data_IF_041862107585
#
_entry.id   IF_041862107585
#
_cell.length_a   1.000
_cell.length_b   1.000
_cell.length_c   1.000
_cell.angle_alpha   90.00
_cell.angle_beta   90.00
_cell.angle_gamma   90.00
#
_symmetry.space_group_name_H-M   'P 1'
#
loop_
_entity.id
_entity.type
_entity.pdbx_description
1 polymer ?
#
# COMPACT_ATOMS: atom_id res chain seq x y z
N UNK A 1 3.66 -7.02 -13.01
CA UNK A 1 3.59 -6.74 -10.97
C UNK A 1 4.82 -7.35 -10.78
N UNK A 2 4.40 -9.24 -10.85
CA UNK A 2 5.06 -10.03 -9.88
C UNK A 2 6.01 -10.05 -9.56
N UNK A 3 7.35 -9.48 -10.70
CA UNK A 3 8.66 -9.61 -10.36
C UNK A 3 9.65 -8.26 -9.23
N UNK A 4 7.94 -7.68 -8.79
CA UNK A 4 8.31 -6.81 -7.89
C UNK A 4 8.00 -7.46 -6.22
N UNK A 5 7.58 -8.58 -5.75
CA UNK A 5 7.63 -8.74 -4.82
C UNK A 5 8.70 -9.82 -4.19
N UNK A 6 9.43 -9.54 -3.53
CA UNK A 6 11.22 -10.31 -2.90
C UNK A 6 10.72 -11.83 -2.52
N UNK A 7 10.03 -12.80 -3.25
CA UNK A 7 9.44 -13.88 -3.30
C UNK A 7 11.04 -14.68 -2.89
N UNK A 8 11.59 -14.71 -3.83
CA UNK A 8 13.12 -15.43 -2.94
C UNK A 8 13.66 -15.12 -1.99
N UNK A 9 13.53 -13.62 -1.69
CA UNK A 9 14.75 -13.18 -0.34
C UNK A 9 13.84 -13.41 0.53
N UNK A 10 12.25 -13.46 1.04
CA UNK A 10 11.51 -14.31 1.64
C UNK A 10 11.51 -15.50 2.08
N UNK A 11 11.39 -16.29 0.97
CA UNK A 11 11.77 -17.93 1.10
C UNK A 11 12.69 -18.44 1.83
N UNK A 12 14.19 -17.46 1.69
CA UNK A 12 15.65 -17.92 2.43
C UNK A 12 15.29 -17.39 3.76
N UNK A 13 14.16 -17.03 4.22
CA UNK A 13 14.34 -16.26 5.53
C UNK A 13 13.65 -17.61 6.62
N UNK A 14 12.87 -18.60 5.89
CA UNK A 14 12.30 -19.70 6.57
C UNK A 14 12.95 -21.17 5.93
N UNK A 15 13.50 -22.20 7.22
CA UNK A 15 13.55 -23.00 6.34
C UNK A 15 12.54 -24.36 6.24
N UNK A 16 11.12 -23.83 6.64
CA UNK A 16 9.52 -24.16 6.34
C UNK A 16 9.47 -23.76 4.85
N UNK A 17 8.41 -24.13 4.11
CA UNK A 17 7.89 -24.39 3.02
C UNK A 17 7.29 -22.54 2.94
N UNK A 18 7.30 -21.33 2.21
CA UNK A 18 6.36 -20.66 2.46
C UNK A 18 5.62 -20.34 0.71
N UNK A 19 4.45 -20.57 0.80
CA UNK A 19 3.30 -20.16 -0.34
C UNK A 19 2.92 -19.11 0.02
N UNK A 20 3.00 -18.45 -1.55
CA UNK A 20 2.61 -17.57 -2.21
C UNK A 20 1.17 -17.29 -3.12
N UNK A 21 0.09 -16.68 -2.42
CA UNK A 21 -0.95 -16.60 -3.10
C UNK A 21 -1.15 -15.26 -3.93
N UNK A 22 -1.17 -15.39 -4.98
CA UNK A 22 -0.96 -14.22 -5.70
C UNK A 22 -2.62 -13.51 -6.51
N UNK A 23 -3.06 -12.26 -6.34
CA UNK A 23 -4.30 -11.76 -7.31
C UNK A 23 -4.26 -10.46 -8.09
N UNK A 24 -4.85 -10.66 -8.75
CA UNK A 24 -4.38 -9.50 -9.67
C UNK A 24 -5.85 -8.62 -10.40
N UNK A 25 -5.63 -7.88 -11.60
CA UNK A 25 -6.56 -7.31 -11.85
C UNK A 25 -7.98 -7.68 -12.57
N UNK A 26 -8.04 -8.96 -12.74
CA UNK A 26 -9.10 -10.14 -12.86
C UNK A 26 -9.62 -10.56 -11.80
N UNK A 27 -9.22 -10.10 -10.62
CA UNK A 27 -9.45 -10.71 -9.46
C UNK A 27 -10.20 -9.77 -8.41
N UNK A 28 -10.33 -8.09 -9.04
CA UNK A 28 -10.41 -7.25 -8.22
C UNK A 28 -11.65 -7.31 -7.18
N UNK A 29 -12.62 -8.34 -7.23
CA UNK A 29 -13.64 -8.59 -6.76
C UNK A 29 -13.42 -9.38 -5.22
N UNK A 30 -12.08 -9.99 -5.51
CA UNK A 30 -11.78 -10.72 -4.17
C UNK A 30 -11.07 -10.04 -3.81
N UNK A 31 -10.23 -8.96 -4.17
CA UNK A 31 -9.48 -8.47 -3.73
C UNK A 31 -10.06 -7.15 -2.58
N UNK A 32 -11.12 -6.58 -3.08
CA UNK A 32 -11.92 -6.47 -2.82
C UNK A 32 -12.78 -6.79 -1.33
N UNK A 33 -13.06 -8.29 -1.15
CA UNK A 33 -13.38 -8.64 0.13
C UNK A 33 -12.30 -8.78 1.33
N UNK A 34 -11.16 -9.11 0.45
CA UNK A 34 -9.95 -9.08 1.10
C UNK A 34 -9.64 -8.13 1.77
N UNK A 35 -9.04 -7.24 1.29
CA UNK A 35 -8.80 -5.49 1.52
C UNK A 35 -9.52 -4.61 1.14
N UNK A 36 -10.74 -4.44 1.90
CA UNK A 36 -11.51 -3.25 1.19
C UNK A 36 -11.33 -1.89 1.61
N UNK A 37 -10.81 -1.54 2.95
CA UNK A 37 -10.13 -0.51 3.30
C UNK A 37 -9.04 0.05 2.12
N UNK A 38 -8.09 -0.76 1.84
CA UNK A 38 -6.87 -0.21 0.97
C UNK A 38 -7.67 -0.03 -0.62
N UNK A 39 -8.48 -0.66 -0.96
CA UNK A 39 -9.42 -0.28 -1.89
C UNK A 39 -10.41 1.10 -2.22
N UNK A 40 -10.46 1.48 -0.83
CA UNK A 40 -11.32 2.69 -0.70
C UNK A 40 -10.17 3.44 -0.72
N UNK A 41 -8.99 3.17 0.33
CA UNK A 41 -8.15 4.38 0.37
C UNK A 41 -7.40 4.58 -1.04
N UNK A 42 -6.92 3.82 -2.32
CA UNK A 42 -6.69 3.43 -3.71
C UNK A 42 -7.58 4.45 -4.34
N UNK A 43 -8.92 4.72 -4.20
CA UNK A 43 -9.99 5.15 -4.56
C UNK A 43 -9.96 6.72 -4.06
N UNK A 44 -9.65 7.06 -2.62
CA UNK A 44 -9.31 7.99 -1.94
C UNK A 44 -8.48 9.19 -2.67
N UNK A 45 -7.30 8.69 -2.39
CA UNK A 45 -5.75 9.08 -2.85
C UNK A 45 -5.96 9.15 -4.31
N UNK A 46 -6.41 8.98 -5.26
CA UNK A 46 -6.44 9.14 -6.71
C UNK A 46 -8.02 10.42 -6.65
N UNK A 47 -8.89 10.27 -5.75
CA UNK A 47 -9.75 11.65 -5.71
C UNK A 47 -9.03 12.83 -5.20
N UNK A 48 -8.32 13.01 -4.17
CA UNK A 48 -7.49 13.71 -3.95
C UNK A 48 -6.65 14.73 -4.64
N UNK A 49 -5.80 13.59 -5.34
CA UNK A 49 -4.87 14.43 -6.32
C UNK A 49 -5.41 14.41 -7.83
N UNK A 50 -6.82 14.09 -7.61
CA UNK A 50 -7.84 14.82 -8.79
C UNK A 50 -7.91 16.65 -8.69
N UNK A 51 -8.75 16.44 -7.34
CA UNK A 51 -8.66 17.68 -7.18
C UNK A 51 -7.83 18.32 -6.84
N UNK A 52 -6.90 18.15 -6.02
CA UNK A 52 -5.50 18.75 -6.04
C UNK A 52 -4.56 19.32 -7.35
N UNK A 53 -4.68 18.52 -8.65
CA UNK A 53 -4.83 19.11 -10.06
C UNK A 53 -5.72 20.10 -10.65
N UNK A 54 -6.57 20.78 -9.79
CA UNK A 54 -7.29 22.00 -10.23
C UNK A 54 -8.42 21.84 -10.23
N UNK A 55 -9.04 20.42 -10.48
CA UNK A 55 -10.19 20.26 -11.51
C UNK A 55 -11.41 20.30 -10.76
N UNK A 56 -12.59 21.41 -11.42
CA UNK A 56 -13.51 21.96 -10.81
C UNK A 56 -14.52 21.23 -10.82
N UNK A 57 -14.45 20.98 -9.43
CA UNK A 57 -15.23 19.60 -9.02
C UNK A 57 -15.98 19.73 -7.17
N UNK A 58 -16.97 19.62 -7.04
CA UNK A 58 -17.19 19.55 -5.58
C UNK A 58 -16.06 18.57 -4.75
N UNK A 59 -15.48 18.84 -4.06
CA UNK A 59 -14.33 17.83 -3.25
C UNK A 59 -15.28 17.16 -2.81
N UNK A 60 -16.29 17.58 -1.96
CA UNK A 60 -17.39 16.61 -1.55
C UNK A 60 -18.42 15.30 -2.04
N UNK A 61 -18.07 15.67 -3.69
CA UNK A 61 -19.36 14.84 -4.31
C UNK A 61 -18.98 13.38 -3.90
N UNK A 62 -18.12 12.69 -3.54
CA UNK A 62 -18.45 11.48 -2.97
C UNK A 62 -18.15 10.98 -1.73
N UNK A 63 -18.43 12.16 -0.62
CA UNK A 63 -18.74 12.11 0.72
C UNK A 63 -19.48 10.62 1.40
N UNK A 64 -20.52 10.56 0.91
CA UNK A 64 -21.00 8.88 1.24
C UNK A 64 -20.09 7.81 0.82
N UNK A 65 -19.66 7.77 -0.06
CA UNK A 65 -18.62 6.46 -0.24
C UNK A 65 -17.14 6.46 0.33
N UNK A 66 -16.59 7.77 0.59
CA UNK A 66 -15.70 7.67 1.69
C UNK A 66 -16.39 7.59 3.07
N UNK A 67 -17.94 7.64 3.36
CA UNK A 67 -18.62 7.91 4.91
C UNK A 67 -18.34 6.43 5.05
N UNK A 68 -18.97 5.18 3.86
CA UNK A 68 -18.89 3.99 3.89
C UNK A 68 -18.18 2.96 3.71
N UNK A 69 -16.93 3.78 3.88
CA UNK A 69 -15.78 3.05 3.27
C UNK A 69 -15.41 1.83 2.01
N UNK A 70 -16.24 2.45 0.99
CA UNK A 70 -16.65 1.91 -0.71
C UNK A 70 -15.39 1.41 -0.59
N UNK A 71 -15.35 -0.07 -1.09
CA UNK A 71 -13.93 -0.56 -1.38
C UNK A 71 -14.00 -0.47 -3.33
N UNK A 72 -15.03 -0.15 -3.52
CA UNK A 72 -15.36 0.65 -5.08
C UNK A 72 -15.30 1.98 -5.53
N UNK A 73 -14.77 2.28 -4.63
CA UNK A 73 -14.70 4.17 -4.25
C UNK A 73 -13.88 4.36 -5.58
N UNK A 74 -12.74 3.56 -6.05
CA UNK A 74 -11.79 4.27 -7.41
C UNK A 74 -12.98 3.73 -8.71
N UNK A 75 -13.74 3.28 -8.86
CA UNK A 75 -14.79 3.32 -10.06
C UNK A 75 -15.78 4.45 -9.80
N UNK A 76 -16.26 4.72 -8.79
CA UNK A 76 -16.99 5.85 -8.46
C UNK A 76 -16.01 7.27 -9.37
N UNK A 77 -14.64 7.18 -8.73
CA UNK A 77 -13.90 8.44 -9.37
C UNK A 77 -13.84 8.44 -10.61
N UNK A 78 -13.56 6.99 -11.08
CA UNK A 78 -13.83 6.90 -12.65
C UNK A 78 -14.56 7.47 -13.21
N UNK A 79 -15.96 7.69 -12.77
CA UNK A 79 -17.20 7.87 -13.27
C UNK A 79 -17.22 9.57 -13.89
N UNK A 80 -16.97 10.22 -12.86
CA UNK A 80 -16.46 11.60 -11.93
C UNK A 80 -15.33 12.41 -13.24
N UNK A 81 -13.91 11.30 -13.43
CA UNK A 81 -12.72 12.26 -14.02
C UNK A 81 -12.98 12.13 -15.38
N UNK A 82 -13.99 10.49 -15.85
CA UNK A 82 -13.76 10.33 -17.43
C UNK A 82 -12.67 9.90 -17.49
N UNK A 83 -11.63 8.79 -16.20
CA UNK A 83 -10.31 8.56 -16.60
C UNK A 83 -10.16 7.46 -15.71
N UNK A 84 -9.38 6.66 -16.37
CA UNK A 84 -8.86 5.08 -15.26
C UNK A 84 -8.00 5.86 -13.62
N UNK A 85 -8.63 5.34 -12.96
CA UNK A 85 -7.98 5.33 -11.34
C UNK A 85 -7.03 4.19 -11.53
N UNK A 86 -7.80 2.78 -11.55
CA UNK A 86 -6.86 1.57 -11.33
C UNK A 86 -6.27 1.08 -12.51
N UNK A 87 -5.22 1.11 -12.80
CA UNK A 87 -4.79 0.60 -14.44
C UNK A 87 -4.09 -0.70 -13.80
N UNK A 88 -4.03 -0.82 -12.56
CA UNK A 88 -3.00 -2.37 -12.38
C UNK A 88 -3.25 -2.50 -10.66
N UNK A 89 -3.34 -3.91 -10.49
CA UNK A 89 -3.47 -4.15 -9.14
C UNK A 89 -2.72 -5.43 -9.24
N UNK A 90 -2.03 -5.47 -7.79
CA UNK A 90 -1.30 -6.86 -7.29
C UNK A 90 -1.45 -7.13 -6.38
N UNK A 91 -2.23 -8.02 -5.27
CA UNK A 91 -2.15 -8.17 -4.24
C UNK A 91 -1.44 -10.00 -3.63
N UNK A 92 -0.69 -9.94 -2.64
CA UNK A 92 0.18 -11.00 -2.32
C UNK A 92 0.02 -11.37 -1.19
N UNK A 93 -0.22 -12.35 -0.63
CA UNK A 93 -0.02 -13.29 0.29
C UNK A 93 1.06 -14.50 0.55
N UNK A 94 1.84 -14.10 1.49
CA UNK A 94 2.79 -15.10 2.01
C UNK A 94 2.49 -15.71 3.16
N UNK A 95 2.76 -17.18 3.43
CA UNK A 95 2.15 -18.04 4.35
C UNK A 95 3.37 -18.99 4.92
N UNK A 96 3.69 -19.13 6.17
CA UNK A 96 4.49 -20.37 5.77
C UNK A 96 4.24 -21.54 6.55
N UNK A 97 4.37 -22.78 6.04
CA UNK A 97 3.69 -23.78 6.20
C UNK A 97 4.25 -24.47 7.08
N UNK A 98 3.45 -24.26 8.70
CA UNK A 98 3.77 -24.47 9.66
C UNK A 98 2.81 -24.57 10.64
N UNK A 99 2.29 -25.89 10.61
CA UNK A 99 1.18 -25.99 12.06
C UNK A 99 1.15 -25.64 13.16
N UNK A 100 2.48 -25.25 13.89
CA UNK A 100 2.39 -25.25 15.38
C UNK A 100 2.39 -23.59 15.26
N UNK A 101 2.39 -22.76 14.34
CA UNK A 101 2.02 -21.12 14.34
C UNK A 101 0.55 -21.02 14.79
N UNK A 102 0.22 -20.18 15.46
CA UNK A 102 -0.97 -19.40 15.31
C UNK A 102 -1.42 -18.42 14.05
N UNK A 103 -0.41 -17.64 13.93
CA UNK A 103 -0.49 -16.80 12.93
C UNK A 103 0.56 -17.04 11.77
N UNK A 104 0.55 -17.36 10.78
CA UNK A 104 1.34 -18.22 9.41
C UNK A 104 1.76 -16.98 8.45
N UNK A 105 1.37 -15.87 8.63
CA UNK A 105 1.29 -15.07 7.68
C UNK A 105 2.47 -14.46 8.27
N UNK A 106 3.59 -14.45 6.68
CA UNK A 106 5.46 -13.80 6.63
C UNK A 106 5.26 -12.72 5.86
N UNK A 107 4.49 -12.58 5.17
CA UNK A 107 4.52 -11.03 4.12
C UNK A 107 3.31 -10.98 3.18
N UNK A 108 3.03 -9.97 3.38
CA UNK A 108 1.52 -8.91 2.83
C UNK A 108 2.05 -7.79 1.76
N UNK A 109 1.66 -7.64 0.51
CA UNK A 109 1.58 -6.29 -0.60
C UNK A 109 0.69 -6.23 -0.87
N UNK A 110 -0.53 -4.92 -0.66
CA UNK A 110 -1.06 -4.32 -2.16
C UNK A 110 -0.49 -3.65 -2.81
N UNK A 111 0.04 -3.50 -3.61
CA UNK A 111 0.58 -2.50 -4.98
C UNK A 111 -0.22 -2.51 -6.22
N UNK A 112 -1.21 -1.10 -6.69
CA UNK A 112 -1.66 -0.63 -7.68
C UNK A 112 -1.01 0.35 -8.25
N UNK A 113 -1.18 0.24 -9.80
CA UNK A 113 -0.89 0.86 -10.53
C UNK A 113 -2.19 2.12 -10.48
N UNK A 114 -2.04 3.68 -10.32
CA UNK A 114 -3.41 4.54 -9.83
C UNK A 114 -2.45 5.76 -10.84
N UNK A 115 -4.29 6.53 -11.01
CA UNK A 115 -3.53 7.83 -11.75
C UNK A 115 -3.20 8.62 -10.21
N UNK A 116 -2.31 9.64 -11.00
CA UNK A 116 -2.05 10.17 -12.02
C UNK A 116 -0.62 9.25 -13.05
N UNK A 117 -0.54 8.04 -12.53
CA UNK A 117 0.51 7.49 -13.33
C UNK A 117 1.04 7.26 -11.52
N UNK A 118 1.12 6.60 -10.74
CA UNK A 118 1.69 6.22 -9.64
C UNK A 118 2.12 4.51 -9.46
N UNK A 119 2.62 4.38 -8.59
CA UNK A 119 2.89 2.85 -7.82
C UNK A 119 2.39 2.89 -7.08
N UNK A 120 0.99 3.07 -5.78
CA UNK A 120 0.90 3.43 -4.73
C UNK A 120 0.71 1.94 -3.99
N UNK A 121 1.83 2.03 -3.14
CA UNK A 121 1.58 0.80 -2.13
C UNK A 121 0.43 1.14 -0.97
N UNK A 122 -0.20 0.08 -1.11
CA UNK A 122 -1.55 0.58 -0.36
C UNK A 122 -1.39 -0.06 1.07
N UNK A 123 -0.81 -1.32 1.17
CA UNK A 123 -0.54 -2.10 2.33
C UNK A 123 1.31 -2.60 1.87
N UNK A 124 1.68 -3.27 2.88
CA UNK A 124 2.66 -3.89 2.69
C UNK A 124 3.21 -4.74 4.47
N UNK A 125 3.66 -5.92 4.45
CA UNK A 125 4.15 -7.03 5.65
C UNK A 125 5.00 -7.46 5.30
N UNK A 126 5.88 -7.49 6.27
CA UNK A 126 7.05 -8.38 5.90
C UNK A 126 7.60 -8.58 7.69
N UNK A 127 6.76 -9.53 7.79
CA UNK A 127 7.02 -10.21 9.62
C UNK A 127 7.49 -11.51 9.87
N UNK A 128 8.58 -11.71 10.76
CA UNK A 128 8.49 -13.28 10.99
C UNK A 128 7.76 -13.50 12.26
N UNK A 129 6.98 -14.65 11.99
CA UNK A 129 6.01 -15.57 12.58
C UNK A 129 6.55 -16.07 13.69
N UNK A 130 7.76 -16.87 13.26
CA UNK A 130 8.36 -16.97 14.79
C UNK A 130 8.92 -16.30 15.73
N UNK A 131 8.87 -14.78 15.71
CA UNK A 131 9.41 -13.94 16.44
C UNK A 131 8.39 -13.00 16.77
N UNK A 132 7.20 -13.40 17.83
CA UNK A 132 6.20 -12.60 18.15
C UNK A 132 7.32 -11.01 19.11
N UNK A 133 6.32 -9.96 19.20
CA UNK A 133 7.61 -9.14 19.84
C UNK A 133 6.65 -8.44 21.36
N UNK A 134 7.79 -8.88 22.21
CA UNK A 134 6.67 -9.26 23.35
C UNK A 134 5.88 -7.84 23.86
N UNK A 135 5.02 -7.60 24.79
CA UNK A 135 4.20 -6.50 24.90
C UNK A 135 4.92 -5.35 25.22
N UNK A 136 6.12 -5.33 26.16
CA UNK A 136 6.52 -4.34 26.62
C UNK A 136 7.59 -3.90 25.71
N UNK A 137 7.47 -4.82 24.28
CA UNK A 137 8.72 -3.97 23.43
C UNK A 137 7.56 -3.13 22.09
N UNK A 138 6.23 -3.54 22.26
CA UNK A 138 5.37 -3.44 21.23
C UNK A 138 5.91 -1.29 20.73
N UNK A 139 6.05 -0.99 19.71
CA UNK A 139 6.16 0.16 19.86
C UNK A 139 4.90 1.21 19.24
N UNK A 140 3.74 0.46 18.89
CA UNK A 140 2.49 0.40 18.01
C UNK A 140 1.57 -0.69 18.28
N UNK A 141 0.35 -0.96 18.04
CA UNK A 141 -0.58 -1.49 18.18
C UNK A 141 -0.20 -2.95 17.25
N UNK A 142 0.38 -2.45 15.47
CA UNK A 142 0.47 -3.42 14.51
C UNK A 142 2.03 -3.76 14.81
N UNK A 143 2.54 -3.57 16.01
CA UNK A 143 3.89 -4.48 15.92
C UNK A 143 3.99 -5.75 16.59
N UNK A 144 3.78 -6.75 15.85
CA UNK A 144 3.09 -7.44 16.39
C UNK A 144 4.43 -8.81 16.32
N UNK A 145 5.12 -8.70 15.61
CA UNK A 145 5.83 -9.52 15.04
C UNK A 145 7.40 -8.75 14.87
N UNK A 146 8.55 -9.37 14.70
CA UNK A 146 9.73 -8.62 14.43
C UNK A 146 9.77 -8.87 12.88
N UNK A 147 10.78 -7.52 12.08
CA UNK A 147 10.22 -7.01 10.71
C UNK A 147 11.71 -8.62 10.37
N UNK A 148 11.13 -8.70 8.92
CA UNK A 148 12.35 -9.56 8.25
C UNK A 148 13.35 -8.41 7.23
N UNK A 149 12.79 -7.68 7.32
CA UNK A 149 14.13 -6.59 6.86
C UNK A 149 13.95 -6.28 5.13
N UNK A 150 12.51 -6.83 4.84
CA UNK A 150 12.61 -6.99 3.04
C UNK A 150 12.07 -5.67 2.28
N UNK A 151 11.33 -4.74 3.28
CA UNK A 151 11.06 -3.41 2.56
C UNK A 151 12.22 -2.92 1.57
N UNK A 152 13.78 -3.19 1.80
CA UNK A 152 14.29 -2.43 0.68
C UNK A 152 14.46 -2.87 -0.06
N UNK A 153 14.05 -3.93 -0.54
CA UNK A 153 14.78 -5.01 -1.27
C UNK A 153 13.57 -4.85 -2.59
N UNK A 154 12.15 -4.95 -1.48
CA UNK A 154 10.97 -4.58 -2.18
C UNK A 154 10.33 -2.83 -2.84
N UNK A 155 11.85 -2.22 -2.33
CA UNK A 155 11.45 -0.42 -2.72
C UNK A 155 12.09 -0.77 -4.17
N UNK A 156 13.48 -1.23 -4.00
CA UNK A 156 14.67 -1.18 -5.23
C UNK A 156 13.70 -2.04 -6.33
N UNK A 157 12.74 -3.41 -6.30
CA UNK A 157 12.27 -3.52 -7.05
C UNK A 157 10.72 -2.87 -7.55
N UNK A 158 10.56 -2.18 -6.83
CA UNK A 158 9.41 -1.20 -7.63
C UNK A 158 9.82 -0.23 -7.98
N UNK A 159 11.48 0.35 -7.72
CA UNK A 159 11.57 1.57 -8.47
C UNK A 159 12.15 1.00 -9.96
N UNK A 160 12.81 -0.30 -9.79
CA UNK A 160 13.23 -0.86 -11.15
C UNK A 160 12.16 -0.86 -12.62
N UNK A 161 10.65 -1.40 -11.82
CA UNK A 161 9.83 -1.26 -12.23
C UNK A 161 9.00 -0.23 -12.72
N UNK A 162 9.24 0.65 -11.96
CA UNK A 162 8.48 2.07 -12.28
C UNK A 162 9.61 2.46 -13.47
N UNK A 163 10.73 2.54 -13.31
CA UNK A 163 11.63 3.40 -14.35
C UNK A 163 11.56 2.92 -15.76
N UNK A 164 11.54 1.69 -15.80
CA UNK A 164 11.10 0.56 -17.20
C UNK A 164 9.57 1.09 -17.39
N UNK A 165 8.76 1.36 -16.96
CA UNK A 165 7.37 1.44 -17.42
C UNK A 165 7.02 3.38 -17.67
N UNK A 166 8.06 3.77 -17.00
CA UNK A 166 7.53 5.49 -17.22
C UNK A 166 6.57 5.66 -16.07
N UNK A 167 6.68 5.17 -15.05
CA UNK A 167 6.01 5.51 -13.81
C UNK A 167 6.62 6.91 -12.63
N UNK A 168 6.21 7.70 -12.51
CA UNK A 168 6.58 8.91 -11.96
C UNK A 168 7.05 8.53 -10.90
N UNK A 169 6.42 8.06 -9.80
CA UNK A 169 6.35 8.21 -8.38
C UNK A 169 5.85 6.76 -8.08
N UNK A 170 6.45 6.40 -6.50
CA UNK A 170 5.92 5.51 -5.93
C UNK A 170 5.19 6.23 -4.54
N UNK A 171 3.64 6.06 -4.27
CA UNK A 171 3.18 6.41 -3.07
C UNK A 171 2.52 5.67 -2.03
N UNK A 172 2.25 6.25 -0.84
CA UNK A 172 2.24 5.06 0.34
C UNK A 172 1.57 6.42 1.38
N UNK A 173 0.34 6.16 1.99
CA UNK A 173 0.05 6.56 3.11
C UNK A 173 1.23 5.81 4.63
N UNK A 174 1.32 6.93 5.71
CA UNK A 174 2.05 7.03 7.10
C UNK A 174 0.72 6.87 7.94
N UNK A 175 0.59 6.32 8.73
CA UNK A 175 -0.57 6.47 10.09
C UNK A 175 0.16 6.86 10.96
N UNK A 176 1.66 6.63 11.26
CA UNK A 176 2.11 7.51 12.43
C UNK A 176 3.64 8.27 12.25
N UNK A 177 3.74 8.80 12.86
CA UNK A 177 5.42 9.82 12.90
C UNK A 177 6.26 8.38 13.15
N UNK A 178 6.21 7.02 13.40
CA UNK A 178 7.48 6.38 13.55
C UNK A 178 7.31 6.06 11.63
N UNK A 179 5.75 5.77 11.75
CA UNK A 179 5.92 5.15 9.77
C UNK A 179 6.47 6.11 8.86
N UNK A 180 6.90 7.19 9.00
CA UNK A 180 7.36 8.86 8.79
C UNK A 180 8.66 9.06 8.69
N UNK A 181 8.87 8.88 10.03
CA UNK A 181 10.45 8.37 9.92
C UNK A 181 10.95 7.62 9.06
N UNK A 182 10.17 6.19 9.13
CA UNK A 182 10.76 4.85 8.64
C UNK A 182 11.21 5.20 6.91
N UNK A 183 9.33 5.69 6.72
CA UNK A 183 9.56 6.15 4.92
C UNK A 183 10.52 7.40 4.44
N UNK A 184 10.34 8.17 5.18
CA UNK A 184 11.63 9.04 5.51
C UNK A 184 13.04 8.62 5.06
N UNK A 185 13.77 7.52 5.77
CA UNK A 185 15.13 6.92 5.45
C UNK A 185 14.85 6.00 4.45
N UNK A 186 13.95 5.68 3.74
CA UNK A 186 13.70 5.22 2.49
C UNK A 186 13.68 5.85 1.23
N UNK A 187 13.89 7.66 1.74
CA UNK A 187 13.87 8.54 0.93
C UNK A 187 12.12 8.98 0.35
N UNK A 188 11.41 8.43 0.52
CA UNK A 188 10.31 9.17 0.74
C UNK A 188 10.01 10.74 1.40
N UNK A 189 9.32 11.80 0.89
CA UNK A 189 8.71 12.67 1.60
C UNK A 189 7.49 12.64 1.61
N UNK A 190 6.74 13.56 2.15
CA UNK A 190 5.19 14.03 2.42
C UNK A 190 4.90 14.60 0.95
N UNK A 191 4.34 14.05 0.84
CA UNK A 191 3.79 15.16 -0.38
C UNK A 191 3.37 16.77 0.06
N UNK A 192 3.81 17.41 -1.43
CA UNK A 192 3.30 18.75 -1.06
C UNK A 192 1.96 19.06 -1.61
N UNK A 193 1.15 18.79 -1.15
CA UNK A 193 -0.40 19.40 -1.45
C UNK A 193 -0.92 19.88 -0.54
N UNK A 194 -2.49 20.43 -0.69
CA UNK A 194 -3.37 20.76 0.90
C UNK A 194 -3.55 19.68 1.12
N UNK A 195 -4.05 18.31 0.39
CA UNK A 195 -4.86 17.08 1.59
C UNK A 195 -3.37 16.69 2.78
N UNK A 196 -2.38 17.11 2.61
CA UNK A 196 -1.21 16.28 2.96
C UNK A 196 -0.42 17.38 4.00
N UNK A 197 -1.08 18.37 4.09
CA UNK A 197 -0.95 19.35 5.12
C UNK A 197 -1.79 19.06 6.10
N UNK A 198 -3.33 19.14 5.68
CA UNK A 198 -4.51 18.60 6.22
C UNK A 198 -4.24 17.16 7.46
N UNK A 199 -4.03 16.55 6.17
CA UNK A 199 -3.79 15.16 7.45
C UNK A 199 -2.58 14.96 8.14
N UNK A 200 -1.77 16.01 7.97
CA UNK A 200 -0.42 16.10 8.84
C UNK A 200 -1.05 16.80 10.04
N UNK A 201 -1.95 18.20 9.70
CA UNK A 201 -2.29 18.63 10.94
C UNK A 201 -3.29 17.97 11.93
N UNK A 202 -3.69 16.70 11.46
CA UNK A 202 -5.15 15.90 11.94
C UNK A 202 -4.46 14.11 12.12
N UNK A 203 -3.01 14.13 11.80
CA UNK A 203 -2.35 12.79 12.28
C UNK A 203 -2.93 11.90 11.64
N UNK A 204 -3.54 11.57 10.40
CA UNK A 204 -4.22 10.76 10.09
C UNK A 204 -3.80 9.91 8.33
N UNK A 205 -3.19 9.15 8.00
CA UNK A 205 -3.29 9.14 7.13
C UNK A 205 -2.19 9.82 5.59
N UNK A 206 -0.89 10.41 6.13
CA UNK A 206 -0.12 11.30 5.93
C UNK A 206 0.57 10.70 4.60
N UNK A 207 -0.14 11.24 3.13
CA UNK A 207 0.80 10.66 1.82
C UNK A 207 1.85 10.97 1.58
N UNK A 208 2.67 10.14 1.27
CA UNK A 208 3.66 10.20 1.11
C UNK A 208 4.43 9.87 -0.50
N UNK A 209 5.68 10.13 -1.13
CA UNK A 209 5.99 10.13 -2.62
C UNK A 209 7.20 10.42 -2.46
N UNK A 210 7.56 9.03 -3.00
CA UNK A 210 9.00 9.30 -4.03
C UNK A 210 9.36 8.87 -4.98
N UNK A 211 9.97 9.81 -5.74
CA UNK A 211 10.60 9.73 -7.10
C UNK A 211 10.99 8.62 -7.57
N UNK A 212 10.50 8.17 -9.20
CA UNK A 212 11.20 7.12 -9.39
C UNK A 212 11.74 7.73 -10.98
N UNK A 213 12.11 8.18 -11.48
CA UNK A 213 12.21 9.19 -12.89
C UNK A 213 12.66 10.58 -12.79
#
# INVERSE_FOLDING_TARGET
MEEIYPAEELQDKFEAEVTLEYYFMEDVDTIAKLEPNCLCEIGGNSWMHYIESGAKVNPRKLSKHFDSGNPFLFKEVEKVMKRKVLQDIMLVHAKVQDPELENNICGQLLLARVYPNNLHISDVEFSNPYEPVPENEKKHHFHEYRSLGLFAKLLVNIIAYGKKNRISNVTLSAASDHQIKYFKSHGFSIENNNFAKDALEHGVSIPMVRICI
#
